data_IF_220411282853
#
_entry.id   IF_220411282853
#
_cell.length_a   1.000
_cell.length_b   1.000
_cell.length_c   1.000
_cell.angle_alpha   90.00
_cell.angle_beta   90.00
_cell.angle_gamma   90.00
#
_symmetry.space_group_name_H-M   'P 1'
#
loop_
_entity.id
_entity.type
_entity.pdbx_description
1 polymer ?
#
# COMPACT_ATOMS: atom_id res chain seq x y z
N UNK A 1 27.11 -0.68 19.22
CA UNK A 1 26.29 -0.29 20.37
C UNK A 1 24.99 -0.07 20.11
N UNK A 2 23.98 -1.77 21.00
CA UNK A 2 23.08 -1.66 20.31
C UNK A 2 22.24 -0.50 21.19
N UNK A 3 21.28 -0.31 20.37
CA UNK A 3 19.84 1.06 20.68
C UNK A 3 19.34 0.75 21.97
N UNK A 4 19.19 2.18 22.65
CA UNK A 4 18.95 1.85 24.23
C UNK A 4 17.06 1.83 24.05
N UNK A 5 16.36 1.93 25.15
CA UNK A 5 15.38 1.94 25.61
C UNK A 5 14.49 3.20 25.27
N UNK A 6 15.31 4.17 24.63
CA UNK A 6 14.98 5.55 24.30
C UNK A 6 14.52 5.47 22.64
N UNK A 7 15.67 4.57 22.05
CA UNK A 7 15.25 4.53 20.84
C UNK A 7 13.81 3.86 20.34
N UNK A 8 13.58 2.56 20.65
CA UNK A 8 12.51 1.73 21.05
C UNK A 8 11.24 2.92 21.64
N UNK A 9 11.15 3.62 22.29
CA UNK A 9 10.37 5.11 22.40
C UNK A 9 10.00 5.51 21.16
N UNK A 10 11.09 5.45 20.91
CA UNK A 10 11.13 7.20 19.74
C UNK A 10 10.40 5.75 18.60
N UNK A 11 10.49 4.91 17.91
CA UNK A 11 9.81 3.85 17.27
C UNK A 11 8.89 3.75 17.32
N UNK A 12 8.14 3.72 19.00
CA UNK A 12 6.72 3.96 19.19
C UNK A 12 5.92 4.99 18.97
N UNK A 13 6.59 6.06 19.20
CA UNK A 13 5.87 7.32 18.80
C UNK A 13 5.98 7.70 17.20
N UNK A 14 7.32 7.36 16.67
CA UNK A 14 6.82 7.68 15.18
C UNK A 14 5.91 6.75 14.64
N UNK A 15 6.11 5.20 15.02
CA UNK A 15 4.72 4.41 14.37
C UNK A 15 3.56 4.27 14.38
N UNK A 16 3.32 5.45 15.84
CA UNK A 16 1.90 6.18 16.03
C UNK A 16 1.67 7.15 15.09
N UNK A 17 2.36 8.36 15.01
CA UNK A 17 2.30 9.66 14.15
C UNK A 17 2.33 9.09 12.36
N UNK A 18 2.92 7.81 12.28
CA UNK A 18 2.73 7.08 10.91
C UNK A 18 1.71 7.13 10.45
N UNK A 19 0.99 6.00 11.83
CA UNK A 19 -0.31 5.22 11.66
C UNK A 19 -1.32 6.22 11.35
N UNK A 20 -1.31 7.08 11.84
CA UNK A 20 -2.68 8.17 12.16
C UNK A 20 -2.39 9.49 10.85
N UNK A 21 -0.86 9.59 10.11
CA UNK A 21 -0.59 10.47 9.40
C UNK A 21 -1.00 10.04 7.72
N UNK A 22 -0.88 9.07 7.73
CA UNK A 22 -1.21 7.87 6.62
C UNK A 22 -2.92 8.35 6.10
N UNK A 23 -3.69 8.01 7.86
CA UNK A 23 -5.48 8.08 7.20
C UNK A 23 -5.97 9.33 7.41
N UNK A 24 -5.11 10.48 7.56
CA UNK A 24 -5.54 11.88 7.33
C UNK A 24 -5.17 12.82 6.24
N UNK A 25 -3.92 11.92 5.60
CA UNK A 25 -2.79 12.95 4.48
C UNK A 25 -2.58 12.19 3.11
N UNK A 26 -3.27 12.31 2.45
CA UNK A 26 -3.01 11.27 1.19
C UNK A 26 -1.49 11.44 0.36
N UNK A 27 -0.86 11.29 0.08
CA UNK A 27 0.61 10.72 -0.34
C UNK A 27 0.71 11.93 -1.83
N UNK A 28 1.24 13.02 -1.83
CA UNK A 28 1.32 14.20 -2.62
C UNK A 28 1.18 13.48 -4.26
N UNK A 29 1.99 12.58 -4.72
CA UNK A 29 1.73 11.96 -6.24
C UNK A 29 0.70 11.39 -6.24
N UNK A 30 -0.02 10.53 -5.25
CA UNK A 30 -1.37 10.14 -5.26
C UNK A 30 -2.49 11.36 -5.59
N UNK A 31 -2.34 12.61 -4.90
CA UNK A 31 -3.58 13.84 -5.52
C UNK A 31 -2.87 14.33 -6.08
N UNK A 32 -1.67 14.34 -7.14
CA UNK A 32 -1.45 14.50 -8.21
C UNK A 32 -2.00 14.30 -9.43
N UNK A 33 -1.86 12.73 -9.17
CA UNK A 33 -2.28 11.51 -10.36
C UNK A 33 -4.35 11.46 -10.58
N UNK A 34 -5.09 11.69 -9.43
CA UNK A 34 -5.84 11.94 -9.14
C UNK A 34 -6.45 13.48 -10.19
N UNK A 35 -5.70 14.53 -9.60
CA UNK A 35 -6.11 16.09 -10.37
C UNK A 35 -5.61 15.58 -11.69
N UNK A 36 -4.43 15.00 -12.25
CA UNK A 36 -4.16 14.91 -13.53
C UNK A 36 -5.38 14.20 -14.20
N UNK A 37 -5.84 12.77 -13.24
CA UNK A 37 -6.44 11.86 -14.18
C UNK A 37 -8.28 12.60 -14.10
N UNK A 38 -8.45 13.50 -13.01
CA UNK A 38 -9.54 14.41 -13.51
C UNK A 38 -9.75 15.17 -14.82
N UNK A 39 -8.80 15.96 -15.13
CA UNK A 39 -8.56 16.52 -16.49
C UNK A 39 -8.83 15.82 -17.54
N UNK A 40 -8.38 14.78 -17.40
CA UNK A 40 -8.60 13.53 -18.69
C UNK A 40 -9.81 12.74 -18.88
N UNK A 41 -10.72 12.74 -17.66
CA UNK A 41 -11.76 11.90 -17.76
C UNK A 41 -13.07 12.19 -18.47
N UNK A 42 -13.35 11.66 -19.14
CA UNK A 42 -14.44 12.32 -20.18
C UNK A 42 -16.09 11.64 -19.71
N UNK A 43 -16.23 10.92 -18.99
CA UNK A 43 -17.52 10.65 -18.00
C UNK A 43 -18.07 11.43 -17.47
N UNK A 44 -19.02 11.90 -17.60
CA UNK A 44 -19.58 13.07 -16.75
C UNK A 44 -19.65 12.34 -15.09
N UNK A 45 -19.93 11.21 -15.17
CA UNK A 45 -20.54 10.80 -13.62
C UNK A 45 -19.35 10.61 -13.20
N UNK A 46 -18.21 9.73 -13.88
CA UNK A 46 -16.55 9.62 -13.36
C UNK A 46 -15.93 11.15 -12.77
N UNK A 47 -15.99 11.88 -13.80
CA UNK A 47 -15.61 13.28 -13.32
C UNK A 47 -16.17 14.03 -11.66
N UNK A 48 -17.67 13.79 -11.69
CA UNK A 48 -18.41 14.20 -10.92
C UNK A 48 -17.80 13.14 -9.21
N UNK A 49 -17.75 12.04 -9.22
CA UNK A 49 -17.16 11.39 -8.40
C UNK A 49 -15.83 11.44 -8.10
N UNK A 50 -14.83 12.01 -9.58
CA UNK A 50 -12.98 12.57 -8.77
C UNK A 50 -13.56 13.67 -8.52
N UNK A 51 -14.17 14.12 -8.62
CA UNK A 51 -14.60 16.12 -8.05
C UNK A 51 -14.98 15.74 -6.35
N UNK A 52 -15.94 14.53 -6.20
CA UNK A 52 -15.86 14.25 -4.60
C UNK A 52 -14.78 13.50 -3.94
N UNK A 53 -13.95 12.86 -4.28
CA UNK A 53 -12.69 12.54 -4.27
C UNK A 53 -11.55 13.44 -3.74
N UNK A 54 -11.19 14.46 -4.84
CA UNK A 54 -10.78 15.27 -4.33
C UNK A 54 -10.83 16.50 -3.50
N UNK A 55 -12.22 17.02 -3.38
CA UNK A 55 -13.14 17.61 -2.12
C UNK A 55 -12.49 16.58 -0.47
N UNK A 56 -13.14 15.57 -0.90
CA UNK A 56 -12.55 14.93 0.27
C UNK A 56 -11.48 14.78 0.73
N UNK A 57 -10.24 14.42 -0.08
CA UNK A 57 -8.84 14.62 0.40
C UNK A 57 -8.73 16.56 1.13
N UNK A 58 -8.95 16.95 0.60
CA UNK A 58 -8.99 18.84 0.76
C UNK A 58 -9.74 19.41 2.29
N UNK A 59 -10.69 18.71 2.66
CA UNK A 59 -11.82 18.61 3.93
C UNK A 59 -10.61 18.36 4.36
N UNK A 60 -10.49 16.54 4.55
CA UNK A 60 -9.96 15.83 5.10
C UNK A 60 -8.46 16.44 6.01
N UNK A 61 -7.68 17.27 4.89
CA UNK A 61 -6.42 17.92 5.38
C UNK A 61 -6.72 18.95 5.74
N UNK A 62 -7.73 19.82 5.50
CA UNK A 62 -8.19 21.06 6.12
C UNK A 62 -8.80 20.71 7.38
N UNK A 63 -9.38 20.28 7.51
CA UNK A 63 -10.09 19.84 8.95
C UNK A 63 -9.39 18.95 10.13
N UNK A 64 -8.42 18.21 9.83
CA UNK A 64 -7.27 17.31 10.05
C UNK A 64 -8.43 15.84 10.43
N UNK A 65 -9.17 15.58 9.59
CA UNK A 65 -10.43 14.44 9.74
C UNK A 65 -9.34 13.23 8.66
N UNK A 66 -9.82 11.44 9.17
CA UNK A 66 -9.64 10.80 8.21
C UNK A 66 -10.19 10.68 7.11
N UNK A 67 -9.94 9.72 5.83
CA UNK A 67 -9.92 10.45 4.80
C UNK A 67 -10.76 9.42 4.39
N UNK A 68 -11.36 8.46 4.98
CA UNK A 68 -12.08 7.43 5.09
C UNK A 68 -12.41 6.74 6.66
N UNK A 69 -13.41 6.39 6.62
CA UNK A 69 -13.66 5.16 7.70
C UNK A 69 -13.03 4.34 8.11
N UNK A 70 -12.55 3.59 7.07
CA UNK A 70 -11.78 2.01 7.17
C UNK A 70 -10.29 2.98 7.37
N UNK A 71 -9.96 2.74 8.45
CA UNK A 71 -8.50 2.86 8.82
C UNK A 71 -7.84 1.73 9.20
N UNK A 72 -8.34 0.35 8.04
CA UNK A 72 -6.97 -0.37 7.70
C UNK A 72 -7.01 -1.49 8.34
N UNK A 73 -6.26 -2.49 7.90
CA UNK A 73 -5.15 -3.52 8.76
C UNK A 73 -4.04 -2.36 8.75
N UNK A 74 -2.90 -2.74 9.73
CA UNK A 74 -2.22 -2.49 10.27
C UNK A 74 -1.24 -2.88 9.60
N UNK A 75 -0.29 -2.35 8.68
CA UNK A 75 0.83 -2.79 7.74
C UNK A 75 2.17 -1.45 8.04
N UNK A 76 3.21 -2.60 8.27
CA UNK A 76 4.55 -1.90 8.61
C UNK A 76 6.25 -2.12 7.56
N UNK A 77 6.57 -1.25 6.60
CA UNK A 77 7.48 -1.96 6.12
C UNK A 77 8.97 -1.03 6.72
N UNK A 78 9.79 -1.54 6.92
CA UNK A 78 11.12 -1.49 7.95
C UNK A 78 12.28 -1.74 6.86
N UNK A 79 12.88 -0.84 6.57
CA UNK A 79 13.59 -0.95 6.11
C UNK A 79 15.28 -0.70 6.45
N UNK A 80 15.87 -1.70 6.79
CA UNK A 80 17.34 -1.42 7.85
C UNK A 80 18.48 -1.50 7.05
N UNK A 81 19.22 -0.13 7.36
CA UNK A 81 20.72 0.46 7.22
C UNK A 81 21.31 -0.51 7.88
N UNK A 82 22.74 -0.28 7.76
CA UNK A 82 23.80 -0.95 9.17
C UNK A 82 23.51 -1.15 10.34
N UNK A 83 21.90 -0.90 11.32
CA UNK A 83 22.34 -0.74 11.97
C UNK A 83 21.80 -1.85 13.44
N UNK A 84 22.53 -1.74 13.95
CA UNK A 84 22.36 -2.62 15.16
C UNK A 84 20.71 -2.68 16.31
N UNK A 85 19.89 -3.86 15.52
CA UNK A 85 18.43 -3.31 16.38
C UNK A 85 18.11 -5.43 16.75
N UNK A 86 17.07 -4.44 17.98
CA UNK A 86 16.63 -6.12 18.29
C UNK A 86 15.23 -6.28 17.49
N UNK A 87 15.04 -6.72 16.61
CA UNK A 87 13.44 -7.55 16.31
C UNK A 87 12.73 -7.39 17.12
N UNK A 88 12.56 -8.16 17.94
CA UNK A 88 11.43 -8.69 19.17
C UNK A 88 10.95 -7.31 19.50
N UNK A 89 11.83 -5.94 20.16
CA UNK A 89 11.93 -4.85 20.46
C UNK A 89 11.15 -3.69 19.63
N UNK A 90 11.86 -3.98 18.23
CA UNK A 90 10.86 -3.28 17.59
C UNK A 90 9.73 -3.82 16.80
N UNK A 91 9.30 -4.99 17.12
CA UNK A 91 8.04 -5.14 16.49
C UNK A 91 6.87 -4.29 17.72
N UNK A 92 7.46 -4.86 19.02
CA UNK A 92 6.98 -4.79 19.75
C UNK A 92 6.56 -2.98 20.02
N UNK A 93 7.73 -1.78 19.57
CA UNK A 93 7.63 -0.67 19.69
C UNK A 93 6.26 -0.37 18.83
N UNK A 94 6.43 -0.87 17.37
CA UNK A 94 5.56 -0.55 16.30
C UNK A 94 4.09 -0.76 16.98
N UNK A 95 3.48 -2.21 17.25
CA UNK A 95 2.89 -2.38 18.07
C UNK A 95 1.83 -1.42 19.14
N UNK A 96 2.83 -1.59 19.76
CA UNK A 96 2.03 0.14 20.94
C UNK A 96 2.04 1.00 20.12
N UNK A 97 2.84 1.58 19.33
CA UNK A 97 2.30 2.67 18.13
C UNK A 97 1.14 2.44 17.69
N UNK A 98 0.62 1.65 16.87
CA UNK A 98 -0.69 1.41 16.62
C UNK A 98 -2.07 1.03 17.48
N UNK A 99 -1.67 0.44 18.59
CA UNK A 99 -2.42 0.86 19.87
C UNK A 99 -2.64 2.28 20.46
N UNK A 100 -1.37 3.14 20.19
CA UNK A 100 -1.79 4.10 20.80
C UNK A 100 -2.57 5.38 19.78
N UNK A 101 -2.08 4.87 18.91
CA UNK A 101 -3.01 5.76 17.61
C UNK A 101 -4.17 5.26 17.39
N UNK A 102 -4.98 4.21 17.94
CA UNK A 102 -6.09 3.58 17.51
C UNK A 102 -6.68 4.14 19.00
N UNK A 103 -6.13 4.47 20.17
CA UNK A 103 -6.92 5.16 21.50
C UNK A 103 -6.85 6.03 21.44
N UNK A 104 -6.03 6.57 21.04
CA UNK A 104 -5.67 8.57 21.71
C UNK A 104 -6.61 9.26 20.38
N UNK A 105 -6.60 8.81 18.88
CA UNK A 105 -7.45 9.21 17.91
C UNK A 105 -8.78 8.60 17.48
N UNK A 106 -9.47 8.04 18.73
CA UNK A 106 -10.53 7.02 18.91
C UNK A 106 -11.11 6.59 17.28
N UNK A 107 -9.64 5.86 16.76
CA UNK A 107 -9.94 5.02 15.10
C UNK A 107 -10.67 3.92 15.33
N UNK A 108 -11.47 3.78 14.26
CA UNK A 108 -12.52 2.34 14.38
C UNK A 108 -11.00 1.18 14.45
N UNK A 109 -11.58 0.45 15.76
CA UNK A 109 -10.24 -1.01 15.15
C UNK A 109 -11.21 -2.28 14.60
N UNK A 110 -9.95 -2.26 13.30
CA UNK A 110 -10.90 -3.12 12.61
C UNK A 110 -10.45 -4.76 12.37
N UNK A 111 -9.68 -5.04 13.54
CA UNK A 111 -8.96 -6.05 13.42
C UNK A 111 -10.03 -6.53 14.56
N UNK A 112 -10.09 -8.44 14.04
CA UNK A 112 -11.24 -9.15 14.54
C UNK A 112 -10.50 -11.09 14.96
N UNK A 113 -10.91 -11.33 15.70
CA UNK A 113 -10.92 -12.82 15.08
C UNK A 113 -11.86 -13.73 14.56
N UNK A 114 -10.60 -14.16 13.80
CA UNK A 114 -11.17 -14.42 12.09
C UNK A 114 -12.53 -15.40 12.03
N UNK A 115 -12.90 -16.27 13.39
CA UNK A 115 -13.51 -17.03 13.31
C UNK A 115 -15.03 -16.66 14.35
N UNK A 116 -14.50 -16.01 15.61
CA UNK A 116 -15.54 -15.45 16.34
C UNK A 116 -16.06 -14.57 16.39
N UNK A 117 -15.50 -13.14 15.72
CA UNK A 117 -15.50 -12.22 15.25
C UNK A 117 -15.54 -10.89 16.02
N UNK A 118 -15.01 -11.20 17.07
CA UNK A 118 -14.49 -10.61 18.48
C UNK A 118 -13.70 -9.50 17.98
N UNK A 119 -13.98 -8.27 18.34
CA UNK A 119 -12.96 -7.30 17.71
C UNK A 119 -11.94 -7.08 19.04
N UNK A 120 -10.02 -6.88 18.47
CA UNK A 120 -9.46 -6.91 19.67
C UNK A 120 -9.47 -5.30 20.26
N UNK A 121 -9.83 -4.79 20.04
CA UNK A 121 -10.62 -3.01 20.72
C UNK A 121 -9.36 -1.78 20.07
N UNK A 122 -8.49 -2.68 19.47
CA UNK A 122 -7.17 -1.60 19.50
C UNK A 122 -6.25 -1.83 18.24
N UNK A 123 -6.46 -2.40 17.12
CA UNK A 123 -6.84 -2.36 15.71
C UNK A 123 -4.64 -3.64 16.09
N UNK A 124 -4.49 -4.50 16.79
CA UNK A 124 -3.61 -4.52 17.16
C UNK A 124 -4.24 -6.24 17.44
N UNK A 125 -2.83 -7.16 17.39
CA UNK A 125 -3.30 -8.81 17.64
C UNK A 125 -2.37 -9.33 17.25
N UNK A 126 -2.39 -10.80 17.81
CA UNK A 126 -1.45 -12.32 17.92
C UNK A 126 -0.11 -11.80 16.88
N UNK A 127 -0.63 -11.52 15.64
CA UNK A 127 0.15 -11.21 14.56
C UNK A 127 -0.03 -10.00 13.60
N UNK A 128 -0.86 -8.85 14.12
CA UNK A 128 -0.85 -7.65 14.11
C UNK A 128 -0.52 -6.42 14.90
N UNK A 129 0.12 -5.29 14.07
CA UNK A 129 0.39 -5.05 12.87
C UNK A 129 1.14 -5.97 12.32
N UNK A 130 0.82 -6.07 11.22
CA UNK A 130 1.72 -6.75 9.76
C UNK A 130 3.01 -6.12 9.65
N UNK A 131 4.66 -6.77 10.17
CA UNK A 131 5.70 -5.80 10.23
C UNK A 131 6.66 -6.45 8.88
N UNK A 132 6.43 -5.59 7.91
CA UNK A 132 8.22 -6.42 6.86
C UNK A 132 9.42 -5.94 7.45
N UNK A 133 10.68 -6.60 7.42
CA UNK A 133 11.52 -6.07 7.20
C UNK A 133 12.51 -6.52 6.73
N UNK A 134 13.11 -5.26 6.00
CA UNK A 134 13.92 -5.14 4.54
C UNK A 134 15.23 -4.97 4.64
N UNK A 135 16.40 -5.26 4.35
CA UNK A 135 17.77 -4.64 4.00
C UNK A 135 18.25 -3.86 3.36
N UNK A 136 18.69 -2.48 3.47
CA UNK A 136 19.07 -2.10 2.81
C UNK A 136 20.23 -1.28 3.30
N UNK A 137 21.23 -1.90 2.42
CA UNK A 137 22.63 -1.36 2.12
C UNK A 137 23.07 0.05 2.04
N UNK A 138 22.00 0.78 1.17
CA UNK A 138 22.39 1.74 0.95
C UNK A 138 21.76 3.31 2.10
N UNK A 139 21.10 2.39 3.17
CA UNK A 139 20.71 3.36 4.44
C UNK A 139 21.73 3.32 5.36
N UNK A 140 22.74 4.26 5.74
CA UNK A 140 23.97 4.32 6.63
C UNK A 140 23.21 4.80 7.26
N UNK A 141 23.71 4.38 8.78
CA UNK A 141 23.39 4.74 10.16
C UNK A 141 21.89 5.00 10.55
N UNK A 142 20.63 4.67 9.76
CA UNK A 142 19.56 5.12 9.79
C UNK A 142 18.38 3.94 9.50
N UNK A 143 17.31 4.05 9.82
CA UNK A 143 16.50 3.39 9.91
C UNK A 143 15.26 3.75 9.02
N UNK A 144 14.23 3.27 7.94
CA UNK A 144 13.18 4.29 7.59
C UNK A 144 11.92 2.92 7.30
N UNK A 145 11.11 3.61 8.41
CA UNK A 145 9.89 3.29 8.32
C UNK A 145 8.61 3.59 7.89
N UNK A 146 8.03 2.93 7.12
CA UNK A 146 6.59 2.84 5.95
C UNK A 146 5.24 2.21 6.58
N UNK A 147 4.26 3.36 7.12
CA UNK A 147 2.89 2.68 7.48
C UNK A 147 2.30 2.83 6.69
N UNK A 148 1.09 2.25 6.90
CA UNK A 148 0.54 1.33 5.53
C UNK A 148 -0.78 0.89 5.58
N UNK A 149 -1.95 1.60 6.23
CA UNK A 149 -3.34 1.08 6.51
C UNK A 149 -3.44 0.62 5.27
N UNK A 150 -4.11 -0.58 5.43
CA UNK A 150 -4.64 -1.02 4.03
C UNK A 150 -6.18 -1.59 4.38
N UNK A 151 -6.68 -0.50 3.14
CA UNK A 151 -8.10 -1.07 3.23
C UNK A 151 -8.56 -1.63 3.03
N UNK A 152 -9.65 -2.79 3.80
CA UNK A 152 -9.65 -3.88 3.54
C UNK A 152 -10.96 -4.33 2.05
N UNK A 153 -11.74 -3.31 1.61
CA UNK A 153 -12.39 -3.65 0.32
C UNK A 153 -11.42 -3.92 -0.79
N UNK A 154 -10.51 -2.65 -0.69
CA UNK A 154 -9.26 -3.30 -1.96
C UNK A 154 -8.33 -4.07 -1.58
N UNK A 155 -8.10 -4.52 -0.62
CA UNK A 155 -7.49 -5.88 0.07
C UNK A 155 -7.80 -7.49 -0.78
N UNK A 156 -9.53 -7.36 -0.14
CA UNK A 156 -9.83 -8.14 -0.70
C UNK A 156 -9.91 -8.59 -2.00
N UNK A 157 -9.83 -7.46 -2.83
CA UNK A 157 -10.46 -7.57 -4.44
C UNK A 157 -8.85 -7.97 -4.71
N UNK A 158 -7.61 -8.67 -4.18
CA UNK A 158 -6.09 -8.55 -4.67
C UNK A 158 -6.10 -10.32 -4.95
N UNK A 159 -5.59 -10.71 -6.05
CA UNK A 159 -5.70 -12.50 -6.02
C UNK A 159 -4.01 -12.79 -6.65
N UNK A 160 -4.13 -14.00 -6.43
CA UNK A 160 -2.89 -14.78 -6.75
C UNK A 160 -3.31 -16.01 -7.46
N UNK A 161 -2.43 -16.38 -8.74
CA UNK A 161 -2.55 -17.39 -9.38
C UNK A 161 -0.88 -17.94 -9.59
N UNK A 162 -1.10 -19.48 -9.28
CA UNK A 162 0.44 -20.03 -9.83
C UNK A 162 0.35 -20.61 -11.34
N UNK A 163 0.52 -19.57 -12.41
CA UNK A 163 0.60 -19.97 -13.58
C UNK A 163 1.62 -21.35 -13.95
N UNK A 164 1.31 -21.72 -15.78
CA UNK A 164 2.77 -22.61 -15.79
C UNK A 164 3.11 -21.52 -16.07
N UNK A 165 4.64 -22.16 -16.79
CA UNK A 165 5.77 -21.29 -17.58
C UNK A 165 5.35 -21.07 -19.02
N UNK A 166 4.20 -21.86 -19.49
CA UNK A 166 4.00 -21.82 -20.60
C UNK A 166 3.09 -20.96 -20.88
N UNK A 167 2.32 -20.17 -20.14
CA UNK A 167 1.38 -19.31 -20.23
C UNK A 167 1.60 -18.25 -20.53
N UNK A 168 2.93 -17.92 -20.14
CA UNK A 168 4.04 -16.72 -20.08
C UNK A 168 3.11 -15.35 -20.34
N UNK A 169 3.55 -13.93 -20.66
CA UNK A 169 3.66 -13.25 -20.63
C UNK A 169 1.94 -12.71 -20.79
N UNK A 170 1.55 -13.59 -21.47
CA UNK A 170 0.34 -13.35 -22.39
C UNK A 170 -0.95 -13.88 -21.02
N UNK A 171 -0.27 -15.03 -20.66
CA UNK A 171 -0.97 -15.51 -19.47
C UNK A 171 -0.99 -14.14 -18.09
N UNK A 172 0.20 -14.23 -17.93
CA UNK A 172 0.15 -13.26 -16.74
C UNK A 172 -0.90 -11.72 -16.64
N UNK A 173 -0.36 -10.78 -18.06
CA UNK A 173 -1.64 -9.77 -18.63
C UNK A 173 -2.73 -10.29 -18.39
N UNK A 174 -3.22 -11.41 -18.70
CA UNK A 174 -4.88 -11.62 -18.80
C UNK A 174 -4.93 -11.94 -17.68
N UNK A 175 -4.28 -12.75 -16.34
CA UNK A 175 -4.81 -12.76 -15.42
C UNK A 175 -4.59 -11.18 -14.56
N UNK A 176 -3.91 -10.53 -14.89
CA UNK A 176 -4.09 -8.69 -14.31
C UNK A 176 -5.35 -8.15 -14.87
N UNK A 177 -5.57 -8.83 -15.85
CA UNK A 177 -6.78 -7.63 -16.54
C UNK A 177 -7.90 -7.92 -16.10
N UNK A 178 -8.34 -9.83 -15.85
CA UNK A 178 -9.27 -10.68 -15.22
C UNK A 178 -9.55 -10.13 -13.60
N UNK A 179 -8.49 -9.83 -12.73
CA UNK A 179 -8.47 -9.48 -11.42
C UNK A 179 -8.80 -7.98 -10.87
N UNK A 180 -8.47 -7.18 -12.29
CA UNK A 180 -9.16 -5.81 -12.36
C UNK A 180 -10.56 -5.37 -12.39
N UNK A 181 -11.08 -6.67 -14.03
CA UNK A 181 -12.41 -6.41 -14.08
C UNK A 181 -13.38 -7.05 -13.35
N UNK A 182 -12.91 -8.27 -12.35
CA UNK A 182 -13.35 -8.89 -11.56
C UNK A 182 -13.76 -7.70 -10.22
N UNK A 183 -12.64 -7.04 -9.54
CA UNK A 183 -12.92 -5.90 -8.53
C UNK A 183 -13.94 -4.92 -9.15
N UNK A 184 -13.99 -4.57 -10.15
CA UNK A 184 -15.26 -3.60 -10.59
C UNK A 184 -15.07 -2.41 -10.01
N UNK A 185 -16.01 -2.02 -9.21
CA UNK A 185 -16.34 -0.72 -8.34
C UNK A 185 -15.94 -0.85 -7.10
N UNK A 186 -16.00 -2.28 -6.12
CA UNK A 186 -15.97 -2.99 -5.28
C UNK A 186 -14.62 -2.48 -4.45
N UNK A 187 -13.44 -2.87 -5.10
CA UNK A 187 -12.14 -1.80 -4.11
C UNK A 187 -12.02 0.04 -4.22
N UNK A 188 -12.87 0.18 -4.87
CA UNK A 188 -13.28 1.93 -4.72
C UNK A 188 -11.70 2.71 -5.89
N UNK A 189 -11.78 2.16 -7.06
CA UNK A 189 -11.35 2.47 -8.07
C UNK A 189 -11.35 4.40 -8.04
N UNK A 190 -10.63 4.85 -8.74
CA UNK A 190 -9.27 4.56 -9.17
C UNK A 190 -8.07 3.71 -9.09
N UNK A 191 -7.70 2.89 -9.61
CA UNK A 191 -7.21 1.91 -8.39
C UNK A 191 -5.76 2.52 -8.66
N UNK A 192 -4.78 1.76 -7.91
CA UNK A 192 -3.20 1.41 -7.56
C UNK A 192 -2.91 0.02 -7.65
N UNK A 193 -2.42 -0.67 -8.97
CA UNK A 193 -2.28 -1.99 -9.20
C UNK A 193 -0.60 -2.03 -8.67
N UNK A 194 -0.07 -2.92 -8.02
CA UNK A 194 0.53 -3.22 -8.06
C UNK A 194 0.88 -4.87 -8.48
N UNK A 195 1.76 -5.42 -9.36
CA UNK A 195 1.77 -6.86 -9.65
C UNK A 195 2.95 -7.21 -9.59
N UNK A 196 3.44 -8.52 -8.34
CA UNK A 196 4.30 -8.97 -8.58
C UNK A 196 3.96 -10.59 -9.50
N UNK A 197 5.28 -10.52 -10.43
CA UNK A 197 5.50 -11.75 -11.15
C UNK A 197 7.14 -12.66 -10.52
N UNK A 198 6.99 -13.96 -10.27
CA UNK A 198 7.95 -14.84 -10.13
C UNK A 198 8.37 -15.25 -8.71
N UNK A 199 9.19 -15.37 -8.05
CA UNK A 199 9.46 -15.96 -6.75
C UNK A 199 8.57 -17.18 -6.45
N UNK A 200 8.11 -17.19 -5.14
CA UNK A 200 7.22 -18.19 -4.94
C UNK A 200 5.75 -17.96 -3.99
N UNK A 201 5.00 -18.73 -3.70
CA UNK A 201 3.44 -18.36 -3.23
C UNK A 201 3.50 -17.35 -2.64
N UNK A 202 4.58 -17.13 -1.57
CA UNK A 202 4.63 -16.17 -0.55
C UNK A 202 5.33 -14.77 -1.22
N UNK A 203 6.10 -15.07 -1.44
CA UNK A 203 7.07 -13.71 -2.41
C UNK A 203 6.11 -13.01 -3.20
N UNK A 204 5.66 -14.01 -3.95
CA UNK A 204 5.00 -13.07 -4.63
C UNK A 204 3.75 -11.96 -4.57
N UNK A 205 3.33 -12.17 -3.23
CA UNK A 205 2.17 -11.39 -3.07
C UNK A 205 2.38 -10.16 -1.79
N UNK A 206 3.90 -10.61 -1.88
CA UNK A 206 4.03 -9.29 -0.87
C UNK A 206 4.89 -8.37 -2.16
N UNK A 207 5.51 -9.11 -3.35
CA UNK A 207 6.12 -8.27 -4.19
C UNK A 207 4.75 -7.51 -5.08
N UNK A 208 3.48 -8.04 -5.17
CA UNK A 208 3.07 -7.28 -5.39
C UNK A 208 2.12 -5.87 -4.73
N UNK A 209 2.69 -6.44 -3.24
CA UNK A 209 1.97 -5.51 -1.94
C UNK A 209 3.17 -4.56 -2.02
N UNK A 210 4.48 -4.90 -2.65
CA UNK A 210 5.07 -3.58 -2.59
C UNK A 210 5.47 -2.73 -3.94
N UNK A 211 4.97 -3.16 -4.95
CA UNK A 211 4.18 -2.56 -6.54
C UNK A 211 3.41 -1.71 -6.33
N UNK A 212 2.47 -1.63 -5.15
CA UNK A 212 0.60 -1.21 -4.93
C UNK A 212 1.19 0.04 -3.93
N UNK A 213 2.87 0.02 -3.52
CA UNK A 213 3.33 1.00 -2.47
C UNK A 213 4.34 2.20 -3.23
N UNK A 214 4.56 1.49 -4.31
CA UNK A 214 5.38 2.35 -4.91
C UNK A 214 4.94 4.05 -5.71
N UNK A 215 5.68 5.26 -5.38
CA UNK A 215 5.15 6.39 -5.68
C UNK A 215 4.57 6.04 -6.75
N UNK A 216 3.64 6.94 -7.34
CA UNK A 216 3.14 6.78 -9.23
C UNK A 216 4.15 7.41 -9.79
N UNK A 217 4.87 7.09 -10.47
CA UNK A 217 5.39 7.59 -12.12
C UNK A 217 6.84 7.22 -11.59
N UNK A 218 7.20 6.28 -10.31
CA UNK A 218 8.30 5.13 -10.35
C UNK A 218 8.17 4.68 -11.57
N UNK A 219 9.23 3.72 -11.62
CA UNK A 219 9.41 2.83 -12.59
C UNK A 219 10.20 1.49 -12.32
N UNK A 220 9.95 0.29 -13.18
CA UNK A 220 10.80 -1.00 -12.09
C UNK A 220 12.02 -1.09 -13.03
N UNK A 221 13.01 -1.91 -11.93
CA UNK A 221 14.25 -1.59 -12.26
C UNK A 221 14.68 -2.83 -13.65
N UNK A 222 13.80 -3.80 -13.85
CA UNK A 222 13.49 -4.73 -14.35
C UNK A 222 12.82 -3.86 -16.44
N UNK A 223 13.71 -4.50 -16.68
CA UNK A 223 13.08 -3.73 -18.20
C UNK A 223 11.87 -4.22 -18.72
N UNK A 224 11.49 -5.52 -18.60
CA UNK A 224 10.08 -6.38 -18.85
C UNK A 224 9.19 -5.60 -18.13
N UNK A 225 8.84 -5.34 -16.93
CA UNK A 225 8.45 -5.17 -15.68
C UNK A 225 8.22 -4.04 -16.16
N UNK A 226 8.90 -2.72 -16.64
CA UNK A 226 8.95 -1.16 -16.82
C UNK A 226 8.18 -0.99 -18.04
N UNK A 227 8.32 -2.50 -19.03
CA UNK A 227 7.84 -2.30 -20.20
C UNK A 227 5.67 -2.48 -20.06
N UNK A 228 5.96 -3.59 -19.17
CA UNK A 228 4.18 -4.03 -18.64
C UNK A 228 3.65 -2.89 -17.68
N UNK A 229 4.52 -2.18 -16.84
CA UNK A 229 4.16 -1.13 -16.63
C UNK A 229 3.00 0.17 -17.06
N UNK A 230 3.58 0.18 -18.53
CA UNK A 230 2.80 1.25 -19.61
C UNK A 230 1.78 0.19 -19.87
N UNK A 231 2.05 -0.89 -20.88
CA UNK A 231 0.72 -1.34 -21.35
C UNK A 231 -0.03 -2.00 -20.27
N UNK A 232 0.15 -2.57 -19.27
CA UNK A 232 -0.99 -2.72 -18.34
C UNK A 232 -1.63 -1.30 -18.08
N UNK A 233 -1.23 -0.29 -17.56
CA UNK A 233 -1.86 1.04 -17.40
C UNK A 233 -2.85 1.32 -18.51
N UNK A 234 -2.74 1.21 -19.55
CA UNK A 234 -3.22 1.26 -20.61
C UNK A 234 -4.28 0.22 -20.89
N UNK A 235 -4.22 -1.06 -21.24
CA UNK A 235 -5.21 -1.97 -21.24
C UNK A 235 -6.32 -1.94 -19.49
N UNK A 236 -5.64 -1.60 -18.76
CA UNK A 236 -6.78 -1.56 -17.70
C UNK A 236 -7.82 -0.46 -18.11
N UNK A 237 -6.89 0.49 -18.11
CA UNK A 237 -8.27 2.01 -18.57
C UNK A 237 -8.98 2.09 -19.49
N UNK A 238 -8.53 0.59 -20.37
CA UNK A 238 -9.61 0.22 -21.64
C UNK A 238 -10.76 -0.41 -21.14
N UNK A 239 -11.05 -0.72 -19.65
CA UNK A 239 -11.46 -1.95 -19.68
C UNK A 239 -12.81 -0.61 -19.44
N UNK A 240 -12.92 0.28 -18.88
CA UNK A 240 -13.83 1.08 -18.69
C UNK A 240 -14.82 0.94 -17.59
N UNK A 241 -14.04 0.16 -16.70
CA UNK A 241 -14.67 0.09 -15.25
C UNK A 241 -14.77 1.63 -14.78
N UNK A 242 -14.05 2.88 -14.54
CA UNK A 242 -13.66 4.06 -14.36
C UNK A 242 -14.31 4.35 -13.05
N UNK A 243 -13.96 5.62 -12.34
CA UNK A 243 -13.83 5.94 -11.14
C UNK A 243 -15.75 5.34 -10.07
N UNK A 244 -15.07 4.64 -8.97
CA UNK A 244 -16.30 3.87 -8.11
C UNK A 244 -16.70 3.21 -9.16
N UNK A 245 -16.78 2.30 -10.10
CA UNK A 245 -17.20 1.63 -11.34
C UNK A 245 -18.48 1.98 -11.71
N UNK A 246 -18.96 3.15 -12.28
CA UNK A 246 -19.72 3.95 -12.46
C UNK A 246 -19.52 4.14 -14.07
N UNK A 247 -18.47 3.24 -14.31
CA UNK A 247 -17.87 4.02 -15.82
C UNK A 247 -16.80 5.11 -16.53
N UNK A 248 -16.28 4.83 -17.53
CA UNK A 248 -14.98 6.21 -17.62
C UNK A 248 -14.19 5.80 -17.90
N UNK A 249 -13.35 6.57 -18.32
CA UNK A 249 -11.71 5.98 -18.94
C UNK A 249 -11.25 5.56 -17.32
N UNK A 250 -11.18 6.14 -16.26
CA UNK A 250 -9.94 6.38 -15.68
C UNK A 250 -10.83 5.07 -14.47
N UNK A 251 -9.95 4.03 -14.60
CA UNK A 251 -10.03 2.85 -13.81
C UNK A 251 -9.01 2.59 -13.40
N UNK A 252 -7.85 3.14 -13.73
CA UNK A 252 -6.67 2.92 -12.63
C UNK A 252 -5.46 4.35 -12.91
N UNK A 253 -4.81 4.55 -11.42
CA UNK A 253 -3.71 5.98 -11.48
C UNK A 253 -2.74 5.25 -11.59
N UNK A 254 -2.21 4.27 -12.11
CA UNK A 254 -0.73 3.34 -11.76
C UNK A 254 -0.83 2.19 -11.54
N UNK A 255 0.07 1.80 -12.70
CA UNK A 255 0.28 -0.09 -12.01
C UNK A 255 2.22 -0.15 -12.40
N UNK A 256 2.78 -1.03 -10.86
CA UNK A 256 3.84 -0.58 -10.95
C UNK A 256 3.65 -2.48 -10.65
N UNK A 257 4.50 -3.04 -11.50
CA UNK A 257 5.58 -3.96 -11.30
C UNK A 257 6.72 -4.78 -10.94
N UNK A 258 7.17 -5.69 -9.67
CA UNK A 258 8.36 -5.88 -9.32
C UNK A 258 8.31 -7.61 -9.37
N UNK A 259 9.15 -7.89 -10.62
CA UNK A 259 9.77 -9.01 -10.79
C UNK A 259 11.08 -9.80 -9.86
N UNK A 260 10.59 -10.95 -9.22
CA UNK A 260 12.50 -11.69 -8.94
C UNK A 260 12.29 -13.23 -9.96
N UNK A 261 13.17 -13.68 -9.76
CA UNK A 261 13.36 -15.12 -10.16
C UNK A 261 12.54 -16.22 -9.37
N UNK A 262 12.67 -17.41 -10.42
CA UNK A 262 10.99 -18.51 -9.86
C UNK A 262 12.28 -19.84 -10.24
N UNK A 263 11.26 -20.62 -9.82
CA UNK A 263 11.62 -22.46 -9.95
C UNK A 263 11.10 -22.67 -11.57
N UNK A 264 11.92 -23.09 -12.41
CA UNK A 264 11.55 -23.77 -14.21
C UNK A 264 10.04 -23.76 -13.75
N UNK A 265 9.97 -24.43 -13.15
CA UNK A 265 8.58 -25.26 -13.48
C UNK A 265 7.47 -24.04 -13.44
N UNK A 266 7.36 -23.25 -12.18
CA UNK A 266 6.41 -22.32 -11.69
C UNK A 266 6.77 -20.64 -12.97
N UNK A 267 5.22 -20.46 -12.40
CA UNK A 267 5.32 -18.55 -12.89
C UNK A 267 4.04 -18.11 -11.89
N UNK A 268 4.22 -17.79 -10.69
CA UNK A 268 3.81 -17.17 -9.62
C UNK A 268 2.85 -15.98 -10.04
N UNK A 269 2.16 -15.20 -9.99
CA UNK A 269 1.55 -14.05 -10.18
C UNK A 269 0.59 -13.32 -9.76
N UNK A 270 0.62 -12.58 -8.54
CA UNK A 270 -0.01 -11.57 -7.57
C UNK A 270 -0.37 -10.10 -8.32
N UNK A 271 -1.73 -9.89 -7.51
CA UNK A 271 -2.28 -8.32 -8.18
C UNK A 271 -2.43 -7.90 -6.65
N UNK A 272 -1.93 -6.76 -5.82
CA UNK A 272 -2.60 -6.40 -5.42
C UNK A 272 -3.49 -4.97 -5.36
N UNK A 273 -4.64 -4.73 -5.49
CA UNK A 273 -5.69 -3.94 -5.69
C UNK A 273 -5.19 -2.70 -4.43
N UNK A 274 -4.97 -1.59 -4.79
CA UNK A 274 -5.06 -0.30 -3.92
C UNK A 274 -6.09 0.86 -4.13
N UNK A 275 -6.39 0.84 -3.67
CA UNK A 275 -7.93 2.03 -3.78
C UNK A 275 -7.30 3.18 -4.12
N UNK A 276 -8.03 4.71 -4.48
CA UNK A 276 -7.16 5.51 -4.88
C UNK A 276 -7.05 6.67 -3.61
N UNK A 277 -6.98 5.79 -2.73
CA UNK A 277 -6.40 6.49 -1.15
C UNK A 277 -5.09 6.72 -0.77
N UNK A 278 -4.43 5.34 -1.61
CA UNK A 278 -2.82 5.13 -1.50
C UNK A 278 -2.53 5.29 -0.32
N UNK A 279 -3.28 4.96 0.89
CA UNK A 279 -2.04 5.55 2.21
C UNK A 279 -1.13 5.10 2.60
N UNK A 280 -0.68 6.10 2.67
CA UNK A 280 1.02 5.79 3.45
C UNK A 280 1.85 6.93 3.92
N UNK A 281 2.58 6.85 4.51
CA UNK A 281 3.47 7.53 5.44
C UNK A 281 4.47 6.98 5.79
N UNK A 282 5.77 7.48 5.84
CA UNK A 282 7.00 7.19 5.64
C UNK A 282 7.79 8.28 7.23
N UNK A 283 9.05 7.90 7.53
CA UNK A 283 9.79 8.39 8.55
C UNK A 283 11.27 7.71 8.10
N UNK A 284 12.40 8.45 8.19
CA UNK A 284 13.56 7.70 8.54
C UNK A 284 13.89 8.28 10.35
N UNK A 285 14.64 7.29 10.82
CA UNK A 285 15.23 7.15 12.46
C UNK A 285 16.57 7.03 12.43
N UNK A 286 17.23 7.88 12.72
CA UNK A 286 18.66 7.82 12.60
C UNK A 286 19.44 7.14 14.13
N UNK A 287 20.35 7.03 14.22
CA UNK A 287 21.26 6.04 15.25
C UNK A 287 21.34 7.41 16.82
N UNK A 288 21.40 8.97 16.26
CA UNK A 288 21.14 9.78 16.91
C UNK A 288 19.96 10.11 17.45
N UNK A 289 18.98 9.23 17.22
CA UNK A 289 17.29 9.79 17.29
C UNK A 289 17.24 10.58 16.38
N UNK A 290 17.66 11.36 16.00
CA UNK A 290 16.98 11.88 14.72
C UNK A 290 15.95 11.63 14.07
N UNK A 291 14.56 12.62 13.86
CA UNK A 291 13.71 12.15 12.93
C UNK A 291 13.52 12.52 12.31
N UNK A 292 12.96 12.63 10.41
CA UNK A 292 12.80 13.15 8.83
C UNK A 292 11.50 12.46 9.00
N UNK A 293 10.28 12.77 9.06
CA UNK A 293 9.03 12.18 8.39
C UNK A 293 9.50 12.94 6.96
N UNK A 294 8.77 12.49 5.88
CA UNK A 294 8.88 12.40 4.57
C UNK A 294 7.39 12.48 3.64
N UNK A 295 7.61 13.16 2.73
CA UNK A 295 6.39 13.42 2.19
C UNK A 295 5.20 14.19 2.63
N UNK A 296 4.83 15.37 2.52
CA UNK A 296 3.24 15.78 2.62
C UNK A 296 2.96 16.39 1.33
#
# INVERSE_FOLDING_TARGET
MGFTSEFYEKVREVSEALYYRALTVIPKDVVEKIRLSYDTEDSPLGKEVMDTIIKNIEVARKRSLLVCQDTGTPVYLVELGDVEISLPKLIRAIKEGVRDATVKNHLRPNMVHPITRVNTGDNTGRSSPIVHVELNEGLKGVMKIVALPKGSGSENMSALAMLRPADGLKGVKRFVLETVANAGGKGCPPYIVGVGIGGDFEQVTYLAKKGALRPLGSRSEDEIGRKMEDELFLLINKLGVGPMGVGGKITALGVNVEIAETHISSLPVAVNIQCWRGERAEAIIGEDLSIKYLGG
#
